data_IF_435273830103
#
_entry.id   IF_435273830103
#
_cell.length_a   1.000
_cell.length_b   1.000
_cell.length_c   1.000
_cell.angle_alpha   90.00
_cell.angle_beta   90.00
_cell.angle_gamma   90.00
#
_symmetry.space_group_name_H-M   'P 1'
#
loop_
_entity.id
_entity.type
_entity.pdbx_description
1 polymer ?
#
# COMPACT_ATOMS: atom_id res chain seq x y z
N UNK A 1 -14.63 -76.86 -23.40
CA UNK A 1 -15.15 -75.16 -23.82
C UNK A 1 -14.43 -74.54 -22.67
N UNK A 2 -12.74 -74.21 -23.05
CA UNK A 2 -12.86 -72.75 -22.23
C UNK A 2 -12.53 -71.76 -22.36
N UNK A 3 -13.32 -70.85 -22.33
CA UNK A 3 -13.41 -69.33 -22.37
C UNK A 3 -13.15 -68.06 -21.60
N UNK A 4 -11.68 -68.36 -21.87
CA UNK A 4 -10.53 -67.18 -20.73
C UNK A 4 -10.91 -66.12 -20.87
N UNK A 5 -10.99 -65.53 -19.40
CA UNK A 5 -11.28 -64.05 -18.96
C UNK A 5 -9.85 -63.53 -18.84
N UNK A 6 -9.42 -63.40 -20.16
CA UNK A 6 -7.84 -62.65 -20.00
C UNK A 6 -8.43 -61.27 -20.18
N UNK A 7 -9.24 -60.81 -20.60
CA UNK A 7 -9.78 -59.59 -22.08
C UNK A 7 -10.23 -58.47 -20.84
N UNK A 8 -10.61 -58.77 -19.79
CA UNK A 8 -11.48 -57.79 -18.87
C UNK A 8 -10.03 -56.85 -18.10
N UNK A 9 -9.17 -57.73 -17.54
CA UNK A 9 -7.67 -57.82 -16.69
C UNK A 9 -7.20 -56.46 -17.45
N UNK A 10 -6.71 -56.81 -18.95
CA UNK A 10 -5.87 -55.99 -19.52
C UNK A 10 -6.63 -54.62 -19.80
N UNK A 11 -7.80 -54.38 -19.94
CA UNK A 11 -8.62 -53.19 -20.23
C UNK A 11 -8.65 -52.42 -18.86
N UNK A 12 -8.86 -52.89 -17.77
CA UNK A 12 -8.89 -51.96 -16.32
C UNK A 12 -7.31 -51.89 -16.05
N UNK A 13 -6.19 -52.55 -16.60
CA UNK A 13 -5.04 -51.99 -16.04
C UNK A 13 -4.36 -50.73 -17.04
N UNK A 14 -5.02 -50.63 -18.54
CA UNK A 14 -4.62 -49.63 -19.30
C UNK A 14 -5.50 -48.39 -18.63
N UNK A 15 -6.83 -48.45 -18.62
CA UNK A 15 -7.65 -47.20 -18.03
C UNK A 15 -6.95 -47.17 -16.44
N UNK A 16 -6.18 -47.87 -15.77
CA UNK A 16 -5.77 -46.91 -14.42
C UNK A 16 -4.59 -46.09 -15.02
N UNK A 17 -3.83 -46.94 -15.84
CA UNK A 17 -2.79 -45.96 -16.99
C UNK A 17 -2.91 -44.92 -16.97
N UNK A 18 -3.70 -44.80 -17.96
CA UNK A 18 -3.94 -43.34 -18.18
C UNK A 18 -4.56 -42.27 -17.27
N UNK A 19 -5.59 -43.12 -16.41
CA UNK A 19 -6.03 -42.23 -15.53
C UNK A 19 -4.62 -41.59 -14.44
N UNK A 20 -4.06 -42.47 -13.85
CA UNK A 20 -2.73 -41.95 -13.38
C UNK A 20 -1.77 -41.23 -14.21
N UNK A 21 -1.54 -41.06 -15.20
CA UNK A 21 -0.91 -40.04 -16.18
C UNK A 21 -2.08 -38.40 -16.59
N UNK A 22 -3.42 -39.29 -16.43
CA UNK A 22 -3.65 -37.92 -16.31
C UNK A 22 -3.59 -37.03 -15.14
N UNK A 23 -3.97 -37.54 -13.75
CA UNK A 23 -3.74 -37.01 -12.18
C UNK A 23 -2.37 -36.36 -12.32
N UNK A 24 -1.26 -37.48 -12.98
CA UNK A 24 -0.18 -36.99 -12.81
C UNK A 24 0.83 -35.83 -13.90
N UNK A 25 -0.04 -35.37 -14.69
CA UNK A 25 0.12 -33.94 -15.77
C UNK A 25 -0.89 -33.00 -15.10
N UNK A 26 -2.10 -33.23 -13.98
CA UNK A 26 -2.78 -32.29 -13.66
C UNK A 26 -2.38 -31.51 -11.95
N UNK A 27 -1.39 -32.72 -11.53
CA UNK A 27 -0.53 -32.29 -10.17
C UNK A 27 0.45 -31.35 -10.64
N UNK A 28 1.14 -31.73 -12.22
CA UNK A 28 2.26 -30.60 -12.16
C UNK A 28 2.05 -29.28 -12.70
N UNK A 29 0.86 -29.35 -13.80
CA UNK A 29 0.41 -27.96 -13.89
C UNK A 29 0.12 -27.42 -12.57
N UNK A 30 -0.71 -27.51 -11.90
CA UNK A 30 -0.74 -27.00 -10.68
C UNK A 30 0.61 -26.58 -9.83
N UNK A 31 1.40 -27.36 -9.83
CA UNK A 31 2.62 -26.70 -9.11
C UNK A 31 3.05 -25.59 -10.24
N UNK A 32 3.46 -25.62 -11.52
CA UNK A 32 3.65 -24.84 -12.07
C UNK A 32 2.86 -23.53 -11.96
N UNK A 33 1.42 -23.58 -11.66
CA UNK A 33 1.17 -22.20 -11.61
C UNK A 33 1.32 -22.03 -10.43
N UNK A 34 1.24 -22.60 -9.49
CA UNK A 34 1.62 -22.02 -7.75
C UNK A 34 2.84 -21.41 -7.99
N UNK A 35 4.01 -21.97 -8.83
CA UNK A 35 4.86 -21.39 -9.13
C UNK A 35 5.25 -19.79 -9.80
N UNK A 36 4.30 -19.75 -10.55
CA UNK A 36 4.19 -18.78 -11.12
C UNK A 36 3.59 -17.28 -10.29
N UNK A 37 2.70 -18.06 -9.71
CA UNK A 37 1.84 -17.10 -8.89
C UNK A 37 2.74 -16.51 -7.80
N UNK A 38 3.63 -17.13 -7.17
CA UNK A 38 4.23 -17.08 -6.21
C UNK A 38 5.74 -16.03 -6.72
N UNK A 39 6.39 -16.07 -7.97
CA UNK A 39 7.03 -15.61 -8.57
C UNK A 39 6.54 -14.04 -9.05
N UNK A 40 5.15 -14.12 -9.14
CA UNK A 40 4.60 -12.64 -9.50
C UNK A 40 4.60 -11.86 -8.08
N UNK A 41 4.12 -12.44 -7.01
CA UNK A 41 3.93 -11.88 -5.87
C UNK A 41 5.74 -11.77 -5.40
N UNK A 42 6.76 -12.33 -5.18
CA UNK A 42 8.06 -11.43 -5.26
C UNK A 42 8.38 -10.27 -5.85
N UNK A 43 7.72 -10.45 -7.69
CA UNK A 43 8.24 -9.06 -8.45
C UNK A 43 7.67 -7.86 -7.78
N UNK A 44 6.37 -8.32 -7.49
CA UNK A 44 5.31 -6.89 -7.49
C UNK A 44 6.19 -6.58 -5.88
N UNK A 45 6.42 -7.08 -4.94
CA UNK A 45 7.01 -6.20 -3.76
C UNK A 45 8.52 -6.21 -3.95
N UNK A 46 9.60 -6.70 -4.63
CA UNK A 46 10.68 -5.95 -5.13
C UNK A 46 10.90 -4.66 -5.73
N UNK A 47 9.66 -4.66 -6.53
CA UNK A 47 9.43 -3.69 -7.50
C UNK A 47 9.25 -2.33 -6.62
N UNK A 48 8.73 -2.25 -5.45
CA UNK A 48 8.07 -1.22 -4.58
C UNK A 48 9.37 -1.17 -3.99
N UNK A 49 10.16 -2.03 -3.31
CA UNK A 49 11.52 -1.58 -2.54
C UNK A 49 12.68 -0.87 -3.19
N UNK A 50 12.65 -0.85 -4.66
CA UNK A 50 13.50 -0.35 -4.98
C UNK A 50 12.97 0.91 -5.71
N UNK A 51 11.88 1.60 -5.92
CA UNK A 51 10.90 2.74 -5.94
C UNK A 51 11.51 3.58 -4.50
N UNK A 52 11.43 2.72 -3.53
CA UNK A 52 11.15 3.49 -2.55
C UNK A 52 12.99 4.07 -1.82
N UNK A 53 13.60 3.26 -1.93
CA UNK A 53 15.23 3.48 -2.23
C UNK A 53 15.57 5.34 -3.16
N UNK A 54 15.04 4.67 -3.93
CA UNK A 54 15.73 6.20 -5.13
C UNK A 54 14.67 7.46 -4.72
N UNK A 55 13.44 7.03 -4.38
CA UNK A 55 12.46 8.42 -3.80
C UNK A 55 13.47 8.96 -2.96
N UNK A 56 14.35 8.62 -1.75
CA UNK A 56 14.42 8.67 -0.63
C UNK A 56 15.74 10.11 -0.70
N UNK A 57 16.17 9.73 -1.91
CA UNK A 57 17.82 11.05 -2.33
C UNK A 57 16.67 11.98 -2.79
N UNK A 58 15.60 12.31 -3.87
CA UNK A 58 15.20 12.96 -4.36
C UNK A 58 14.29 13.89 -3.42
N UNK A 59 13.75 13.20 -2.39
CA UNK A 59 12.64 13.47 -1.16
C UNK A 59 13.48 14.22 -0.53
N UNK A 60 14.81 14.09 -0.28
CA UNK A 60 15.85 15.09 0.41
C UNK A 60 15.85 16.39 0.14
N UNK A 61 16.17 16.73 -0.92
CA UNK A 61 15.99 17.74 -1.90
C UNK A 61 15.10 18.51 -1.54
N UNK A 62 14.34 17.95 -2.42
CA UNK A 62 12.95 18.49 -2.26
C UNK A 62 11.93 19.28 -0.89
N UNK A 63 12.55 18.18 0.22
CA UNK A 63 12.33 18.50 1.51
C UNK A 63 13.07 19.50 1.37
N UNK A 64 14.44 19.62 1.57
CA UNK A 64 15.16 20.79 2.30
C UNK A 64 14.53 22.07 1.62
N UNK A 65 14.01 22.61 0.26
CA UNK A 65 12.95 23.28 -0.19
C UNK A 65 11.87 23.55 0.77
N UNK A 66 11.07 22.78 1.30
CA UNK A 66 10.02 22.61 1.61
C UNK A 66 10.15 23.26 3.09
N UNK A 67 10.80 22.48 4.03
CA UNK A 67 11.02 22.64 5.23
C UNK A 67 11.70 24.20 5.53
N UNK A 68 12.42 24.73 4.50
CA UNK A 68 12.28 26.32 4.79
C UNK A 68 11.50 27.37 4.24
N UNK A 69 10.75 27.24 3.46
CA UNK A 69 9.14 27.19 3.34
C UNK A 69 8.06 27.22 4.62
N UNK A 70 7.93 25.90 5.02
CA UNK A 70 7.22 25.25 5.95
C UNK A 70 7.69 26.57 7.02
N UNK A 71 9.42 26.16 7.69
CA UNK A 71 9.54 27.43 8.59
C UNK A 71 9.20 28.92 8.44
N UNK A 72 8.88 29.64 7.07
CA UNK A 72 8.50 30.80 7.10
C UNK A 72 7.26 30.66 7.07
N UNK A 73 6.46 29.96 7.06
CA UNK A 73 4.82 29.99 6.87
C UNK A 73 4.74 28.91 8.32
N UNK A 74 5.19 28.88 9.29
CA UNK A 74 4.60 27.89 10.22
C UNK A 74 3.28 28.44 11.12
N UNK A 75 3.07 29.52 11.31
CA UNK A 75 1.68 30.07 11.92
C UNK A 75 0.58 29.68 11.10
N UNK A 76 0.55 29.87 9.80
CA UNK A 76 -0.10 29.40 8.90
C UNK A 76 -0.78 28.65 8.19
N UNK A 77 0.37 27.65 8.64
CA UNK A 77 0.10 26.11 7.99
C UNK A 77 -0.86 25.63 8.82
N UNK A 78 -1.25 25.90 10.06
CA UNK A 78 -1.65 25.06 11.37
C UNK A 78 -2.89 25.37 10.74
N UNK A 79 -4.20 24.80 11.08
CA UNK A 79 -5.59 25.25 10.91
C UNK A 79 -5.93 25.08 9.11
N UNK A 80 -4.76 24.71 8.86
CA UNK A 80 -5.50 25.13 6.61
C UNK A 80 -5.93 23.46 6.50
N UNK A 81 -6.54 23.45 6.24
CA UNK A 81 -6.84 21.80 5.09
C UNK A 81 -5.96 20.80 4.82
N UNK A 82 -5.84 19.88 4.99
CA UNK A 82 -5.18 18.82 4.91
C UNK A 82 -4.95 18.33 3.77
N UNK A 83 -5.88 18.48 2.87
CA UNK A 83 -6.25 18.53 1.52
C UNK A 83 -5.41 19.35 0.54
N UNK A 84 -5.80 21.13 1.07
CA UNK A 84 -5.35 22.24 0.36
C UNK A 84 -3.72 22.35 0.17
N UNK A 85 -3.08 21.77 1.63
CA UNK A 85 -1.87 21.81 1.54
C UNK A 85 -1.02 20.84 0.94
N UNK A 86 -1.67 19.43 0.68
CA UNK A 86 -0.98 18.53 -0.44
C UNK A 86 -1.27 19.14 -2.16
N UNK A 87 -2.19 19.97 -1.91
CA UNK A 87 -2.65 20.25 -3.35
C UNK A 87 -1.78 21.67 -4.04
N UNK A 88 -0.62 22.51 -2.86
CA UNK A 88 -0.58 23.62 -3.00
C UNK A 88 0.70 23.11 -4.05
N UNK A 89 0.89 23.79 -5.36
CA UNK A 89 1.63 23.65 -6.14
C UNK A 89 2.92 23.51 -5.93
N UNK A 90 3.59 23.97 -5.03
CA UNK A 90 5.08 23.44 -4.26
C UNK A 90 4.85 22.62 -3.33
N UNK A 91 3.73 21.53 -2.89
CA UNK A 91 4.32 20.52 -2.20
C UNK A 91 2.98 19.22 -3.51
N UNK A 92 2.72 19.38 -4.31
CA UNK A 92 1.98 18.70 -4.65
C UNK A 92 3.15 17.80 -6.05
N UNK A 93 4.27 18.28 -6.24
CA UNK A 93 4.71 17.51 -6.79
C UNK A 93 6.11 16.39 -6.17
N UNK A 94 5.92 16.86 -4.63
CA UNK A 94 6.62 15.83 -3.62
C UNK A 94 6.07 14.73 -3.48
N UNK A 95 4.26 15.02 -3.29
CA UNK A 95 3.01 14.03 -2.82
C UNK A 95 3.15 13.02 -4.26
N UNK A 96 3.14 13.84 -5.18
CA UNK A 96 2.88 13.02 -6.56
C UNK A 96 4.20 11.65 -6.85
N UNK A 97 5.49 12.28 -6.68
CA UNK A 97 6.33 11.27 -6.32
C UNK A 97 6.74 10.55 -5.09
N UNK A 98 6.25 10.64 -4.35
CA UNK A 98 5.98 10.32 -2.83
C UNK A 98 5.04 8.66 -2.80
N UNK A 99 4.08 9.00 -3.71
CA UNK A 99 2.76 8.25 -3.68
C UNK A 99 2.47 7.30 -4.83
N UNK A 100 3.43 7.92 -6.24
CA UNK A 100 3.61 7.77 -7.32
C UNK A 100 1.88 7.39 -8.21
N UNK A 101 1.65 6.02 -8.69
CA UNK A 101 0.39 5.77 -9.37
C UNK A 101 -1.17 5.80 -8.24
N UNK A 102 -0.56 5.72 -6.82
CA UNK A 102 -1.36 6.14 -5.42
C UNK A 102 -2.06 7.47 -5.43
N UNK A 103 -1.47 8.56 -6.06
CA UNK A 103 -1.29 10.11 -5.82
C UNK A 103 -2.75 10.49 -5.50
N UNK A 104 -3.64 9.43 -7.00
CA UNK A 104 -4.79 9.96 -6.87
C UNK A 104 -5.71 9.52 -6.00
N UNK A 105 -6.01 8.22 -5.57
CA UNK A 105 -6.71 7.72 -4.51
C UNK A 105 -6.25 8.01 -2.97
N UNK A 106 -5.04 8.39 -2.90
CA UNK A 106 -4.74 9.44 -1.83
C UNK A 106 -5.35 11.00 -1.64
N UNK A 107 -5.64 11.96 -2.68
CA UNK A 107 -6.37 12.67 -2.87
C UNK A 107 -7.78 12.82 -2.50
N UNK A 108 -8.35 11.74 -3.31
CA UNK A 108 -9.46 11.07 -3.05
C UNK A 108 -10.14 10.87 -1.72
N UNK A 109 -9.16 9.99 -0.67
CA UNK A 109 -8.73 9.66 0.12
C UNK A 109 -9.02 10.97 1.75
N UNK A 110 -8.72 11.85 1.31
CA UNK A 110 -8.63 13.36 1.66
C UNK A 110 -9.49 14.35 1.16
N UNK A 111 -10.87 13.89 0.45
CA UNK A 111 -11.67 14.88 0.38
C UNK A 111 -12.50 15.50 1.20
N UNK A 112 -12.64 14.51 2.23
CA UNK A 112 -12.81 15.08 3.71
C UNK A 112 -11.91 15.56 4.62
N UNK A 113 -10.99 16.14 4.89
CA UNK A 113 -9.53 16.98 5.31
C UNK A 113 -9.81 17.61 6.53
N UNK A 114 -9.45 17.51 7.60
CA UNK A 114 -9.58 17.55 8.81
C UNK A 114 -8.15 18.57 8.60
N UNK A 115 -8.36 19.54 10.36
CA UNK A 115 -7.28 20.71 9.71
C UNK A 115 -6.05 19.86 10.46
N UNK A 116 -5.03 20.48 9.57
CA UNK A 116 -3.26 20.65 9.76
C UNK A 116 -3.24 20.48 11.56
N UNK A 117 -2.54 19.80 12.13
CA UNK A 117 -2.21 19.83 13.62
C UNK A 117 -0.63 19.51 13.54
N UNK A 118 -0.52 20.12 14.58
CA UNK A 118 1.09 19.74 15.11
C UNK A 118 1.13 18.23 16.26
N UNK A 119 1.86 17.13 15.54
CA UNK A 119 2.25 16.47 16.23
C UNK A 119 3.80 16.33 17.03
N UNK A 120 4.32 16.47 18.44
CA UNK A 120 5.57 16.90 18.83
C UNK A 120 6.05 18.21 17.54
N UNK A 121 7.15 17.82 17.02
CA UNK A 121 7.48 19.15 15.91
C UNK A 121 7.21 18.68 14.53
N UNK A 122 6.39 17.82 14.39
CA UNK A 122 6.03 17.00 13.25
C UNK A 122 4.38 17.70 12.58
N UNK A 123 4.36 18.32 11.00
CA UNK A 123 2.79 18.58 10.77
C UNK A 123 2.48 16.91 10.31
N UNK A 124 0.97 17.20 11.13
CA UNK A 124 0.05 15.93 10.51
C UNK A 124 -0.70 16.66 9.75
N UNK A 125 -1.46 15.43 9.09
CA UNK A 125 -2.74 15.67 7.72
C UNK A 125 -3.30 14.27 7.45
N UNK A 126 -4.45 15.19 7.62
CA UNK A 126 -5.58 13.30 7.58
C UNK A 126 -7.12 13.66 7.09
N UNK A 127 -7.44 13.01 6.22
CA UNK A 127 -9.18 13.10 5.98
C UNK A 127 -9.50 11.89 5.59
N UNK A 128 -10.78 11.84 4.88
CA UNK A 128 -11.66 10.52 4.39
C UNK A 128 -12.18 10.78 3.01
N UNK A 129 -12.30 9.48 2.48
CA UNK A 129 -13.40 10.08 1.18
C UNK A 129 -14.72 10.77 1.87
N UNK A 130 -15.40 11.60 1.13
CA UNK A 130 -16.04 12.29 0.98
C UNK A 130 -17.56 11.20 0.91
N UNK A 131 -17.64 10.22 0.14
CA UNK A 131 -18.77 9.29 0.43
C UNK A 131 -18.42 8.26 1.42
N UNK A 132 -17.79 8.31 2.46
CA UNK A 132 -17.58 7.87 3.69
C UNK A 132 -16.19 7.86 4.68
N UNK A 133 -15.77 7.52 5.50
CA UNK A 133 -14.37 7.57 5.94
C UNK A 133 -14.21 6.23 6.18
N UNK A 134 -15.25 4.70 6.54
CA UNK A 134 -15.02 3.51 6.67
C UNK A 134 -14.57 2.82 5.24
N UNK A 135 -14.51 3.54 4.16
CA UNK A 135 -13.82 2.90 2.54
C UNK A 135 -12.57 3.19 2.40
N UNK A 136 -12.27 4.74 2.65
CA UNK A 136 -10.80 4.69 2.22
C UNK A 136 -10.93 6.61 2.84
N UNK A 137 -9.61 6.35 3.67
CA UNK A 137 -8.79 7.10 4.33
C UNK A 137 -7.43 7.50 4.19
N UNK A 138 -6.92 9.10 4.27
CA UNK A 138 -5.31 9.28 4.16
C UNK A 138 -5.19 10.37 5.06
N UNK A 139 -3.68 10.12 5.67
CA UNK A 139 -3.22 10.52 6.27
C UNK A 139 -1.41 10.55 6.16
N UNK A 140 -0.81 11.70 6.12
CA UNK A 140 0.32 11.85 6.28
C UNK A 140 1.40 13.21 7.42
N UNK A 141 2.17 12.50 7.71
CA UNK A 141 3.40 13.73 8.32
C UNK A 141 4.61 14.07 7.55
N UNK A 142 4.48 15.33 8.14
CA UNK A 142 5.90 16.22 7.81
C UNK A 142 6.66 16.00 8.97
N UNK A 143 7.75 15.36 8.94
CA UNK A 143 8.72 15.74 10.03
C UNK A 143 10.30 16.27 9.77
N UNK A 144 10.32 17.42 9.48
CA UNK A 144 11.47 18.42 9.80
C UNK A 144 12.79 17.85 10.40
N UNK A 145 12.64 17.17 11.41
CA UNK A 145 13.93 17.08 12.21
C UNK A 145 14.59 15.52 11.51
N UNK A 146 13.74 14.88 10.72
CA UNK A 146 14.17 14.15 9.86
C UNK A 146 14.29 14.44 8.10
N UNK A 147 14.43 15.27 7.83
CA UNK A 147 13.79 15.86 6.66
C UNK A 147 12.77 15.07 5.75
N UNK A 148 11.73 14.84 5.98
CA UNK A 148 11.26 13.04 6.02
C UNK A 148 9.50 13.18 5.59
N UNK A 149 8.79 13.10 4.77
CA UNK A 149 7.45 12.81 4.47
C UNK A 149 7.28 11.73 4.39
N UNK A 150 5.98 11.31 5.28
CA UNK A 150 5.34 9.78 5.36
C UNK A 150 3.63 9.82 5.19
N UNK A 151 3.68 8.74 4.18
CA UNK A 151 2.12 8.55 4.15
C UNK A 151 1.48 7.35 4.06
N UNK A 152 0.24 7.32 4.80
CA UNK A 152 -0.69 6.07 4.99
C UNK A 152 -1.91 6.38 4.10
N UNK A 153 -2.13 4.90 3.40
CA UNK A 153 -3.92 4.87 3.36
C UNK A 153 -4.23 3.88 3.53
N UNK A 154 -5.65 3.74 4.00
CA UNK A 154 -6.46 2.72 4.31
C UNK A 154 -7.55 2.98 3.52
N UNK A 155 -7.82 1.70 2.13
CA UNK A 155 -8.75 1.61 1.52
C UNK A 155 -9.19 -0.30 1.48
N UNK A 156 -10.61 -0.05 1.72
CA UNK A 156 -11.03 -1.55 1.99
C UNK A 156 -10.60 -2.22 3.18
N UNK A 157 -10.03 -1.66 4.36
CA UNK A 157 -9.67 -2.32 5.46
C UNK A 157 -7.45 -2.76 5.17
N UNK A 158 -7.50 -2.50 3.99
CA UNK A 158 -5.84 -2.41 3.54
C UNK A 158 -5.38 -1.33 4.14
N UNK A 159 -4.34 -1.39 4.86
CA UNK A 159 -3.23 -0.40 5.15
C UNK A 159 -2.02 -0.26 4.24
N UNK A 160 -1.94 0.82 3.39
CA UNK A 160 -0.55 0.95 2.57
C UNK A 160 0.30 2.28 3.30
N UNK A 161 1.45 2.10 3.24
CA UNK A 161 2.44 3.04 4.02
C UNK A 161 3.55 3.77 2.50
N UNK A 162 4.07 4.70 2.83
CA UNK A 162 4.76 5.33 2.01
C UNK A 162 6.04 6.39 2.34
N UNK A 163 6.97 6.35 2.11
CA UNK A 163 7.97 7.12 2.79
C UNK A 163 8.43 6.42 3.89
N UNK A 164 8.93 5.44 3.96
CA UNK A 164 9.49 4.49 5.09
C UNK A 164 10.24 3.19 4.37
N UNK A 165 11.19 3.51 5.22
CA UNK A 165 12.47 2.56 4.76
C UNK A 165 12.34 1.38 5.41
N UNK A 166 12.97 0.07 4.75
CA UNK A 166 12.87 -1.16 5.40
C UNK A 166 13.20 -1.01 7.28
N UNK A 167 12.60 -1.73 8.45
CA UNK A 167 12.72 -1.55 9.29
C UNK A 167 12.92 -0.11 10.05
N UNK A 168 11.98 0.45 9.63
CA UNK A 168 11.72 2.03 10.59
C UNK A 168 10.55 1.74 11.05
N UNK A 169 10.25 2.13 12.21
CA UNK A 169 8.78 2.11 13.08
C UNK A 169 8.18 3.26 12.77
N UNK A 170 6.78 2.27 12.42
CA UNK A 170 5.63 3.41 12.45
C UNK A 170 5.49 4.52 13.64
N UNK A 171 5.61 5.96 12.71
CA UNK A 171 5.40 7.08 13.72
C UNK A 171 3.61 6.91 14.66
N UNK A 172 3.65 6.96 15.93
CA UNK A 172 2.38 6.44 16.74
C UNK A 172 1.29 7.54 16.26
N UNK A 173 1.64 8.42 15.56
CA UNK A 173 0.51 9.28 14.77
C UNK A 173 -0.37 8.41 14.02
N UNK A 174 0.29 7.93 13.00
CA UNK A 174 -0.28 6.71 12.30
C UNK A 174 -0.85 5.65 12.97
N UNK A 175 -0.67 5.37 13.90
CA UNK A 175 -0.94 3.91 14.80
C UNK A 175 -2.46 4.67 15.26
N UNK A 176 -2.34 6.21 15.67
CA UNK A 176 -2.79 6.58 16.69
C UNK A 176 -4.67 6.94 15.90
N UNK A 177 -4.03 7.33 14.51
CA UNK A 177 -4.91 7.56 13.18
C UNK A 177 -5.61 6.47 12.61
N UNK A 178 -5.00 5.16 12.30
CA UNK A 178 -6.00 3.96 12.29
C UNK A 178 -6.68 3.76 13.11
N UNK A 179 -6.60 3.51 14.80
CA UNK A 179 -6.98 3.01 15.52
C UNK A 179 -8.90 3.96 16.24
N UNK A 180 -8.04 4.99 16.35
CA UNK A 180 -9.10 6.04 16.63
C UNK A 180 -10.17 5.56 15.27
N UNK A 181 -10.41 5.64 14.19
CA UNK A 181 -11.22 5.83 13.55
C UNK A 181 -12.15 3.96 13.47
N UNK A 182 -11.53 2.99 13.99
CA UNK A 182 -12.53 1.84 14.20
C UNK A 182 -13.35 1.74 15.69
N UNK A 183 -12.60 2.54 16.29
CA UNK A 183 -13.95 3.34 17.66
C UNK A 183 -14.95 4.00 16.99
N UNK A 184 -14.95 5.07 16.22
CA UNK A 184 -16.00 6.04 16.09
C UNK A 184 -17.19 5.24 14.56
N UNK A 185 -16.77 4.48 14.37
CA UNK A 185 -17.89 3.56 13.57
C UNK A 185 -19.20 2.68 14.33
N UNK A 186 -19.10 2.49 15.63
CA UNK A 186 -19.68 2.17 16.20
C UNK A 186 -20.98 2.82 16.97
N UNK A 187 -21.17 3.63 16.52
CA UNK A 187 -22.60 5.00 16.89
C UNK A 187 -23.45 4.69 15.76
#
# INVERSE_FOLDING_TARGET
MDSKPKTIVSRVMSLAKKIAKGVLYALATLVVVYFAFKAWEYTAESGQQQATKVVQGEQSEQFANLSKQIAAYSPLVVGSSSLQFVKRPINEPLFQYLLGSSYQSFITALEDSVALVYVGPSIFGAGCQKSGCTLSRATYLIDPSKGRVYAATIENGKTRYFGFTEGEAIPPAFESWATKQIAGDSK
#
